data_IF_072307027231
#
_entry.id   IF_072307027231
#
_cell.length_a   1.000
_cell.length_b   1.000
_cell.length_c   1.000
_cell.angle_alpha   90.00
_cell.angle_beta   90.00
_cell.angle_gamma   90.00
#
_symmetry.space_group_name_H-M   'P 1'
#
loop_
_entity.id
_entity.type
_entity.pdbx_description
1 polymer ?
#
# COMPACT_ATOMS: atom_id res chain seq x y z
N UNK A 1 -10.91 8.30 28.62
CA UNK A 1 -9.35 8.73 28.73
C UNK A 1 -9.29 8.61 27.59
N UNK A 2 -8.69 10.61 27.05
CA UNK A 2 -8.05 10.81 26.13
C UNK A 2 -6.75 10.40 26.49
N UNK A 3 -6.09 9.78 25.60
CA UNK A 3 -4.58 9.76 25.34
C UNK A 3 -3.62 11.04 25.56
N UNK A 4 -2.48 11.41 25.71
CA UNK A 4 -1.58 12.40 25.63
C UNK A 4 -1.53 11.70 24.20
N UNK A 5 -1.33 13.30 23.18
CA UNK A 5 -1.00 12.89 21.86
C UNK A 5 0.00 12.49 21.91
N UNK A 6 1.66 12.46 22.73
CA UNK A 6 2.85 11.35 22.71
C UNK A 6 2.59 10.00 23.12
N UNK A 7 1.62 9.96 24.34
CA UNK A 7 1.25 8.14 24.47
C UNK A 7 0.67 7.61 23.21
N UNK A 8 -0.41 8.45 22.60
CA UNK A 8 -1.25 7.53 21.63
C UNK A 8 -0.20 7.13 20.06
N UNK A 9 1.10 8.20 19.92
CA UNK A 9 1.96 8.23 19.19
C UNK A 9 2.79 6.68 19.28
N UNK A 10 3.41 7.14 20.69
CA UNK A 10 4.12 5.45 20.79
C UNK A 10 3.18 4.24 21.53
N UNK A 11 2.13 4.16 21.46
CA UNK A 11 1.59 2.97 21.08
C UNK A 11 1.21 2.70 19.92
N UNK A 12 0.75 3.56 18.88
CA UNK A 12 0.36 3.32 17.98
C UNK A 12 1.74 2.65 16.92
N UNK A 13 2.46 3.11 17.35
CA UNK A 13 3.84 2.81 16.66
C UNK A 13 4.87 1.52 17.28
N UNK A 14 4.06 1.17 18.26
CA UNK A 14 4.15 0.06 19.03
C UNK A 14 3.39 -1.35 18.30
N UNK A 15 1.68 -1.55 18.14
CA UNK A 15 0.60 -1.80 17.55
C UNK A 15 1.58 -2.12 16.36
N UNK A 16 2.03 -0.94 15.50
CA UNK A 16 2.16 -1.04 14.16
C UNK A 16 3.56 -2.02 13.70
N UNK A 17 4.26 -1.77 14.94
CA UNK A 17 5.60 -2.88 14.42
C UNK A 17 5.00 -4.28 15.06
N UNK A 18 4.51 -4.55 15.83
CA UNK A 18 3.74 -5.88 16.40
C UNK A 18 3.14 -6.22 15.51
N UNK A 19 2.31 -5.70 14.60
CA UNK A 19 1.56 -6.04 13.22
C UNK A 19 2.37 -6.79 12.72
N UNK A 20 4.07 -5.82 12.10
CA UNK A 20 4.48 -6.26 11.15
C UNK A 20 5.48 -7.61 11.22
N UNK A 21 5.72 -7.61 12.59
CA UNK A 21 6.94 -8.46 13.17
C UNK A 21 6.00 -10.08 12.90
N UNK A 22 4.32 -9.39 13.94
CA UNK A 22 3.55 -11.29 13.64
C UNK A 22 3.82 -11.33 12.36
N UNK A 23 3.24 -10.45 11.46
CA UNK A 23 2.77 -10.91 10.25
C UNK A 23 4.07 -11.91 9.75
N UNK A 24 5.59 -11.57 9.87
CA UNK A 24 6.49 -12.21 9.14
C UNK A 24 6.88 -13.11 10.22
N UNK A 25 6.71 -13.33 11.69
CA UNK A 25 6.75 -14.50 11.95
C UNK A 25 5.92 -15.77 11.82
N UNK A 26 4.28 -15.24 11.59
CA UNK A 26 3.71 -15.98 11.34
C UNK A 26 3.82 -17.08 9.56
N UNK A 27 4.29 -18.24 10.06
CA UNK A 27 4.44 -18.94 8.95
C UNK A 27 2.95 -19.63 7.66
N UNK A 28 2.88 -18.62 6.57
CA UNK A 28 1.88 -19.30 5.93
C UNK A 28 1.76 -20.35 4.88
N UNK A 29 2.10 -21.51 4.91
CA UNK A 29 1.97 -22.18 3.47
C UNK A 29 1.62 -22.05 2.51
N UNK A 30 0.24 -21.30 2.39
CA UNK A 30 -0.15 -21.18 1.24
C UNK A 30 -1.31 -19.60 1.18
N UNK A 31 -1.25 -19.37 -0.03
CA UNK A 31 -2.03 -18.20 -0.47
C UNK A 31 -2.80 -17.78 0.22
N UNK A 32 -3.80 -18.86 0.47
CA UNK A 32 -4.90 -18.27 1.29
C UNK A 32 -4.62 -17.90 3.00
N UNK A 33 -3.91 -18.82 3.37
CA UNK A 33 -3.24 -18.35 4.44
C UNK A 33 -2.39 -17.02 4.51
N UNK A 34 -1.72 -16.78 3.88
CA UNK A 34 -0.91 -15.53 3.66
C UNK A 34 -1.74 -14.19 3.75
N UNK A 35 -3.27 -14.31 3.00
CA UNK A 35 -4.46 -13.47 2.90
C UNK A 35 -5.15 -13.03 4.01
N UNK A 36 -5.31 -14.42 4.92
CA UNK A 36 -5.62 -14.03 5.73
C UNK A 36 -4.96 -13.62 6.69
N UNK A 37 -3.78 -14.06 6.85
CA UNK A 37 -2.82 -13.09 8.10
C UNK A 37 -2.88 -11.98 7.50
N UNK A 38 -2.53 -11.02 6.74
CA UNK A 38 -2.56 -10.12 5.64
C UNK A 38 -4.02 -8.92 5.93
N UNK A 39 -4.77 -9.84 6.20
CA UNK A 39 -6.57 -9.09 6.40
C UNK A 39 -6.69 -8.92 8.18
N UNK A 40 -5.89 -9.80 9.01
CA UNK A 40 -5.80 -9.72 9.90
C UNK A 40 -4.99 -8.86 10.80
N UNK A 41 -3.40 -8.59 10.19
CA UNK A 41 -3.03 -7.45 11.15
C UNK A 41 -2.98 -6.07 10.09
N UNK A 42 -3.32 -6.32 8.63
CA UNK A 42 -3.61 -4.97 8.12
C UNK A 42 -4.96 -4.34 7.92
N UNK A 43 -5.97 -4.84 8.20
CA UNK A 43 -6.72 -4.47 8.56
C UNK A 43 -7.56 -4.55 9.76
N UNK A 44 -8.06 -5.56 10.20
CA UNK A 44 -8.58 -6.32 11.29
C UNK A 44 -8.00 -5.45 12.95
N UNK A 45 -6.89 -6.17 13.23
CA UNK A 45 -6.16 -5.17 14.44
C UNK A 45 -6.20 -3.55 13.93
N UNK A 46 -5.69 -3.21 13.44
CA UNK A 46 -5.67 -1.80 13.03
C UNK A 46 -7.18 -0.86 13.08
N UNK A 47 -7.87 -1.69 12.21
CA UNK A 47 -9.17 -1.45 12.54
C UNK A 47 -10.00 -1.03 14.11
N UNK A 48 -9.66 -2.38 14.78
CA UNK A 48 -9.88 -2.82 16.18
C UNK A 48 -9.68 -1.40 16.84
N UNK A 49 -8.40 -1.55 16.67
CA UNK A 49 -7.68 -0.65 17.48
C UNK A 49 -7.79 0.94 17.34
N UNK A 50 -8.20 1.35 16.26
CA UNK A 50 -8.59 2.65 16.20
C UNK A 50 -10.17 2.98 16.33
N UNK A 51 -10.86 2.12 16.51
CA UNK A 51 -12.65 2.37 17.00
C UNK A 51 -12.22 1.82 18.63
N UNK A 52 -11.46 1.11 19.42
CA UNK A 52 -11.55 0.61 20.54
C UNK A 52 -10.72 1.53 21.53
N UNK A 53 -9.45 1.10 20.95
CA UNK A 53 -8.41 2.07 21.96
C UNK A 53 -8.16 3.65 21.17
N UNK A 54 -8.17 4.27 20.30
CA UNK A 54 -8.29 5.54 19.72
C UNK A 54 -9.25 6.18 19.74
N UNK A 55 -10.59 5.30 20.14
CA UNK A 55 -11.95 5.69 19.85
C UNK A 55 -12.39 6.79 18.51
N UNK A 56 -11.74 6.76 17.69
CA UNK A 56 -12.28 7.51 16.65
C UNK A 56 -13.16 7.11 15.81
N UNK A 57 -14.07 7.90 14.97
CA UNK A 57 -14.91 7.45 14.10
C UNK A 57 -14.34 6.65 12.55
N UNK A 58 -14.80 5.71 12.18
CA UNK A 58 -14.53 4.74 11.08
C UNK A 58 -14.30 6.38 9.92
N UNK A 59 -14.96 7.80 10.03
CA UNK A 59 -15.09 8.90 8.99
C UNK A 59 -13.81 9.25 9.01
N UNK A 60 -12.66 8.54 10.39
CA UNK A 60 -11.20 8.99 10.11
C UNK A 60 -10.31 8.07 9.31
N UNK A 61 -10.69 7.06 9.39
CA UNK A 61 -10.09 6.07 8.29
C UNK A 61 -10.46 6.39 6.57
N UNK A 62 -11.55 7.46 6.56
CA UNK A 62 -11.75 8.37 5.23
C UNK A 62 -12.88 7.72 4.51
N UNK A 63 -13.91 8.43 4.56
CA UNK A 63 -14.93 8.23 3.93
C UNK A 63 -15.38 9.72 3.55
N UNK A 64 -15.50 10.59 3.88
CA UNK A 64 -15.53 12.07 3.37
C UNK A 64 -15.81 12.17 1.91
N UNK A 65 -17.20 12.17 1.18
CA UNK A 65 -17.56 12.74 0.19
C UNK A 65 -17.03 14.31 -0.32
N UNK A 66 -16.95 14.84 0.71
CA UNK A 66 -16.41 16.49 0.42
C UNK A 66 -14.96 16.41 0.03
N UNK A 67 -14.80 16.82 -1.37
CA UNK A 67 -13.50 16.47 -1.50
C UNK A 67 -12.87 18.29 -2.18
N UNK A 68 -12.11 19.03 -1.07
CA UNK A 68 -11.94 20.40 -1.82
C UNK A 68 -10.87 20.15 -2.48
N UNK A 69 -10.03 19.70 -2.75
CA UNK A 69 -8.66 19.14 -3.87
C UNK A 69 -9.08 18.41 -4.99
N UNK A 70 -10.11 18.46 -5.65
CA UNK A 70 -10.15 16.95 -5.94
C UNK A 70 -9.48 17.01 -8.02
N UNK A 71 -9.66 18.14 -8.18
CA UNK A 71 -8.90 18.48 -9.40
C UNK A 71 -7.27 18.37 -9.58
N UNK A 72 -6.85 19.01 -8.43
CA UNK A 72 -4.83 18.70 -7.35
C UNK A 72 -5.08 17.64 -7.44
N UNK A 73 -5.73 16.87 -6.75
CA UNK A 73 -5.20 15.20 -6.66
C UNK A 73 -5.16 14.32 -7.72
N UNK A 74 -6.59 14.77 -8.67
CA UNK A 74 -6.57 14.05 -9.78
C UNK A 74 -5.71 14.31 -10.94
N UNK A 75 -5.20 15.62 -11.15
CA UNK A 75 -4.04 16.03 -11.88
C UNK A 75 -2.65 15.67 -11.09
N UNK A 76 -2.10 15.42 -10.03
CA UNK A 76 -0.86 14.74 -8.82
C UNK A 76 -0.65 13.46 -9.41
N UNK A 77 -2.50 12.79 -9.00
CA UNK A 77 -2.01 11.67 -9.39
C UNK A 77 -2.23 10.85 -10.70
N UNK A 78 -2.14 11.66 -11.58
CA UNK A 78 -2.61 11.07 -12.73
C UNK A 78 -0.48 11.51 -13.45
N UNK A 79 -0.06 12.55 -13.35
CA UNK A 79 1.06 12.91 -13.17
C UNK A 79 2.37 12.14 -12.17
N UNK A 80 1.86 11.39 -11.18
CA UNK A 80 2.38 10.69 -10.56
C UNK A 80 2.56 9.37 -11.20
N UNK A 81 1.64 8.57 -12.05
CA UNK A 81 1.18 7.50 -12.34
C UNK A 81 1.95 7.97 -13.72
N UNK A 82 2.27 8.86 -14.49
CA UNK A 82 3.29 8.84 -15.79
C UNK A 82 4.34 8.66 -15.52
N UNK A 83 4.87 9.34 -13.86
CA UNK A 83 6.16 9.94 -13.44
C UNK A 83 6.44 7.92 -12.77
N UNK A 84 6.11 7.58 -12.24
CA UNK A 84 6.21 5.95 -11.66
C UNK A 84 6.69 5.03 -12.69
N UNK A 85 5.38 4.89 -13.55
CA UNK A 85 5.48 4.67 -14.87
C UNK A 85 6.78 4.85 -15.79
N UNK A 86 7.23 5.52 -15.89
CA UNK A 86 8.55 5.52 -16.71
C UNK A 86 9.90 5.01 -15.69
N UNK A 87 10.21 5.12 -14.86
CA UNK A 87 10.51 4.93 -13.18
C UNK A 87 10.55 3.41 -13.81
N UNK A 88 9.63 2.96 -13.28
CA UNK A 88 9.97 1.02 -13.61
C UNK A 88 9.91 0.52 -15.05
N UNK A 89 10.06 1.57 -16.57
CA UNK A 89 10.08 1.19 -17.90
C UNK A 89 11.39 1.54 -17.45
N UNK A 90 12.39 2.60 -17.14
CA UNK A 90 13.89 2.80 -16.94
C UNK A 90 14.47 1.80 -16.25
N UNK A 91 14.26 0.99 -14.88
CA UNK A 91 14.17 0.46 -14.26
C UNK A 91 14.45 -1.55 -15.30
N UNK A 92 13.78 -1.37 -15.87
CA UNK A 92 13.00 -2.39 -16.90
C UNK A 92 14.39 -2.47 -17.95
N UNK A 93 15.10 -1.91 -18.62
CA UNK A 93 15.75 -1.47 -19.76
C UNK A 93 17.56 -1.78 -19.15
N UNK A 94 17.65 -0.86 -17.51
CA UNK A 94 19.04 -0.54 -16.87
C UNK A 94 19.61 -1.27 -16.08
N UNK A 95 18.38 -2.51 -15.59
CA UNK A 95 18.57 -3.21 -14.14
C UNK A 95 18.34 -4.32 -14.57
N UNK A 96 18.30 -5.46 -13.34
CA UNK A 96 17.87 -7.10 -13.52
C UNK A 96 16.47 -7.10 -13.43
N UNK A 97 15.55 -6.19 -13.48
CA UNK A 97 14.16 -6.17 -13.03
C UNK A 97 13.42 -7.24 -13.68
N UNK A 98 13.36 -7.28 -14.65
CA UNK A 98 12.81 -8.17 -15.96
C UNK A 98 13.00 -9.39 -15.50
N UNK A 99 14.18 -10.02 -15.13
CA UNK A 99 14.33 -11.42 -13.98
C UNK A 99 13.88 -11.60 -13.04
N UNK A 100 13.85 -10.47 -12.23
CA UNK A 100 13.27 -10.61 -10.75
C UNK A 100 11.92 -9.91 -10.44
N UNK A 101 11.16 -9.31 -11.27
CA UNK A 101 9.83 -9.44 -11.51
C UNK A 101 9.02 -10.79 -11.88
N UNK A 102 8.25 -11.12 -10.92
CA UNK A 102 7.18 -12.35 -11.20
C UNK A 102 5.92 -12.23 -11.43
N UNK A 103 5.85 -12.64 -13.04
CA UNK A 103 4.25 -12.48 -13.19
C UNK A 103 3.95 -14.08 -13.95
N UNK A 104 2.78 -14.52 -12.82
CA UNK A 104 2.26 -16.00 -13.39
C UNK A 104 2.21 -16.02 -14.79
N UNK A 105 2.56 -17.64 -14.88
CA UNK A 105 2.56 -18.07 -16.22
C UNK A 105 1.36 -17.63 -17.02
N UNK A 106 0.26 -18.51 -16.56
CA UNK A 106 -1.02 -18.54 -16.55
C UNK A 106 -1.86 -17.09 -17.30
N UNK A 107 -1.20 -16.26 -16.96
CA UNK A 107 -1.59 -14.48 -17.33
C UNK A 107 -1.63 -14.24 -18.40
N UNK A 108 -0.30 -15.26 -18.84
CA UNK A 108 0.58 -14.63 -20.35
C UNK A 108 -0.47 -14.94 -21.72
N UNK A 109 -1.60 -16.00 -21.36
CA UNK A 109 -2.32 -17.19 -22.15
C UNK A 109 -3.91 -16.42 -22.55
N UNK A 110 -4.33 -16.33 -21.74
CA UNK A 110 -5.62 -15.23 -20.97
C UNK A 110 -5.73 -14.49 -20.29
N UNK A 111 -5.92 -13.24 -21.04
CA UNK A 111 -6.31 -11.69 -20.50
C UNK A 111 -7.35 -11.52 -19.64
N UNK A 112 -8.47 -12.46 -20.17
CA UNK A 112 -9.37 -12.52 -19.05
C UNK A 112 -9.28 -12.60 -17.68
N UNK A 113 -8.50 -14.03 -17.66
CA UNK A 113 -8.19 -14.46 -16.39
C UNK A 113 -6.82 -13.51 -15.41
N UNK A 114 -6.18 -13.00 -16.25
CA UNK A 114 -5.06 -11.40 -16.26
C UNK A 114 -6.16 -10.69 -15.14
N UNK A 115 -6.99 -10.02 -16.14
CA UNK A 115 -8.23 -8.97 -15.53
C UNK A 115 -9.20 -9.80 -14.08
N UNK A 116 -9.61 -10.69 -13.96
CA UNK A 116 -10.05 -10.99 -12.60
C UNK A 116 -9.06 -11.51 -11.75
N UNK A 117 -7.50 -12.30 -11.97
CA UNK A 117 -6.34 -12.38 -11.36
C UNK A 117 -6.06 -10.76 -10.48
N UNK A 118 -5.92 -9.95 -10.95
CA UNK A 118 -5.84 -8.38 -10.86
C UNK A 118 -6.75 -8.05 -9.75
N UNK A 119 -8.38 -8.14 -10.49
CA UNK A 119 -9.60 -7.64 -9.68
C UNK A 119 -9.37 -7.83 -8.17
N UNK A 120 -9.50 -9.41 -8.44
CA UNK A 120 -9.91 -10.39 -7.20
C UNK A 120 -8.79 -10.65 -6.51
N UNK A 121 -7.79 -10.81 -6.53
CA UNK A 121 -6.29 -11.29 -5.85
C UNK A 121 -5.88 -9.86 -5.58
N UNK A 122 -4.76 -9.27 -6.82
CA UNK A 122 -4.00 -8.34 -6.53
C UNK A 122 -4.59 -6.82 -5.59
N UNK A 123 -5.75 -6.39 -6.14
CA UNK A 123 -6.22 -5.17 -5.82
C UNK A 123 -6.65 -5.37 -4.22
N UNK A 124 -7.00 -6.73 -3.31
CA UNK A 124 -7.32 -6.74 -2.61
C UNK A 124 -6.52 -6.55 -1.42
N UNK A 125 -5.47 -7.24 -2.21
CA UNK A 125 -4.17 -7.23 -1.32
C UNK A 125 -3.52 -6.06 -0.98
N UNK A 126 -3.71 -5.20 -2.30
CA UNK A 126 -2.70 -3.48 -2.41
C UNK A 126 -3.77 -2.76 -1.25
N UNK A 127 -4.89 -3.50 -1.34
CA UNK A 127 -6.14 -2.22 -0.65
C UNK A 127 -5.90 -2.75 1.00
N UNK A 128 -5.27 -3.92 0.91
CA UNK A 128 -4.91 -4.03 2.54
C UNK A 128 -3.37 -3.58 3.18
N UNK A 129 -2.71 -3.41 2.12
CA UNK A 129 -1.80 -2.56 2.95
C UNK A 129 -2.00 -1.10 2.61
N UNK A 130 -2.47 -0.55 1.36
CA UNK A 130 -2.80 0.87 1.84
C UNK A 130 -3.88 1.33 3.12
N UNK A 131 -4.68 0.22 3.43
CA UNK A 131 -5.08 0.56 4.38
C UNK A 131 -4.77 0.27 6.15
N UNK A 132 -3.57 -0.31 5.69
CA UNK A 132 -2.08 -0.38 6.98
C UNK A 132 -1.96 1.01 6.83
N UNK A 133 -0.87 1.37 5.92
CA UNK A 133 0.34 2.04 5.71
C UNK A 133 -0.55 3.72 5.96
N UNK A 134 -1.38 4.00 4.91
CA UNK A 134 -1.54 5.29 4.38
C UNK A 134 -2.98 5.16 5.58
N UNK A 135 -3.96 4.31 5.68
CA UNK A 135 -5.44 4.02 6.66
C UNK A 135 -4.68 4.37 8.26
N UNK A 136 -4.11 3.71 8.51
CA UNK A 136 -3.98 3.66 9.99
C UNK A 136 -2.40 4.66 10.46
N UNK A 137 -1.43 3.79 9.72
CA UNK A 137 0.02 4.76 10.21
C UNK A 137 -0.38 6.05 9.52
N UNK A 138 -0.44 6.57 8.27
CA UNK A 138 -0.56 8.03 8.06
C UNK A 138 -1.28 8.72 9.28
N UNK A 139 -2.34 8.42 8.89
CA UNK A 139 -3.53 9.23 9.99
C UNK A 139 -3.22 9.30 11.14
N UNK A 140 -2.93 8.26 11.84
CA UNK A 140 -2.45 8.07 13.20
C UNK A 140 -1.37 8.93 13.49
N UNK A 141 -0.17 8.66 13.06
CA UNK A 141 0.80 9.73 13.01
C UNK A 141 0.90 11.04 12.43
N UNK A 142 -0.19 11.47 11.61
CA UNK A 142 -0.16 12.92 11.04
C UNK A 142 -0.40 14.04 12.39
N UNK A 143 -1.33 13.29 13.35
CA UNK A 143 -1.76 14.49 14.27
C UNK A 143 -0.67 14.90 15.21
N UNK A 144 0.56 14.01 15.39
CA UNK A 144 2.00 14.56 15.53
C UNK A 144 2.82 14.97 14.77
N UNK A 145 2.80 14.72 13.30
CA UNK A 145 3.95 14.73 12.43
C UNK A 145 3.40 15.48 11.38
N UNK A 146 2.46 15.97 11.07
CA UNK A 146 1.74 16.74 9.96
C UNK A 146 2.24 15.86 8.69
N UNK A 147 2.80 16.71 7.91
CA UNK A 147 3.02 16.26 6.82
C UNK A 147 4.22 15.29 6.17
N UNK A 148 5.04 15.29 7.74
CA UNK A 148 6.37 14.32 7.55
C UNK A 148 5.32 12.52 8.68
N UNK A 149 4.55 12.87 8.65
CA UNK A 149 3.81 11.39 8.36
C UNK A 149 4.03 10.10 7.06
N UNK A 150 3.91 10.93 5.95
CA UNK A 150 4.23 10.37 4.69
C UNK A 150 5.15 9.99 4.71
N UNK A 151 6.75 10.69 5.21
CA UNK A 151 7.90 9.92 4.86
C UNK A 151 8.15 8.45 6.52
N UNK A 152 7.78 9.41 7.35
CA UNK A 152 7.68 7.65 8.14
C UNK A 152 7.00 6.74 7.62
N UNK A 153 5.70 6.76 7.10
CA UNK A 153 4.82 5.80 6.37
C UNK A 153 5.33 5.18 5.67
N UNK A 154 5.99 6.25 4.25
CA UNK A 154 7.10 5.21 3.66
C UNK A 154 7.92 4.70 4.30
N UNK A 155 8.55 5.10 5.18
CA UNK A 155 10.00 3.93 5.83
C UNK A 155 9.64 3.34 6.17
N UNK A 156 8.44 2.60 6.99
CA UNK A 156 7.81 1.69 7.48
C UNK A 156 7.52 0.53 6.25
N UNK A 157 6.91 0.83 4.53
CA UNK A 157 6.44 0.28 4.24
C UNK A 157 8.01 0.06 3.23
N UNK A 158 9.02 0.59 3.23
CA UNK A 158 10.21 0.35 2.78
C UNK A 158 11.26 -0.55 3.67
N UNK A 159 11.44 -0.96 4.71
CA UNK A 159 11.36 -1.23 5.61
C UNK A 159 10.59 -2.91 6.04
N UNK A 160 9.29 -2.84 5.73
CA UNK A 160 8.45 -3.97 5.48
C UNK A 160 8.69 -4.89 4.58
N UNK A 161 8.91 -4.27 3.58
CA UNK A 161 9.56 -5.02 2.12
C UNK A 161 11.07 -5.26 2.19
N UNK A 162 12.00 -4.86 2.97
CA UNK A 162 13.74 -4.82 2.98
C UNK A 162 13.60 -6.14 3.87
N UNK A 163 12.61 -6.80 4.95
CA UNK A 163 12.73 -7.56 5.85
C UNK A 163 11.82 -8.49 5.08
N UNK A 164 11.00 -8.34 4.11
CA UNK A 164 10.40 -9.89 3.41
C UNK A 164 11.17 -10.43 2.68
N UNK A 165 11.09 -12.07 2.51
CA UNK A 165 11.91 -13.15 1.77
C UNK A 165 11.71 -12.80 0.48
N UNK A 166 10.97 -11.61 -0.06
CA UNK A 166 10.88 -11.19 -1.72
C UNK A 166 12.02 -10.30 -2.07
N UNK A 167 12.56 -10.33 -3.39
CA UNK A 167 13.59 -9.65 -3.53
C UNK A 167 12.62 -8.11 -3.52
N UNK A 168 13.82 -6.92 -3.49
CA UNK A 168 13.11 -5.34 -3.51
C UNK A 168 12.50 -4.86 -5.01
N UNK A 169 13.63 -5.62 -5.63
CA UNK A 169 12.85 -5.28 -7.48
C UNK A 169 11.59 -6.19 -7.71
N UNK A 170 11.17 -7.36 -7.25
CA UNK A 170 9.64 -7.77 -7.49
C UNK A 170 8.71 -7.07 -6.68
N UNK A 171 9.15 -6.29 -5.45
CA UNK A 171 7.84 -5.61 -5.51
C UNK A 171 7.96 -3.59 -5.50
N UNK A 172 9.21 -3.39 -6.65
CA UNK A 172 9.60 -2.16 -6.88
C UNK A 172 8.31 -1.03 -7.22
N UNK A 173 7.31 -1.66 -8.36
CA UNK A 173 6.30 -0.60 -8.12
C UNK A 173 5.50 0.02 -7.42
N UNK A 174 5.52 -0.90 -6.31
CA UNK A 174 4.98 -0.47 -4.64
C UNK A 174 5.78 0.38 -3.91
N UNK A 175 7.04 -0.09 -3.76
CA UNK A 175 7.94 1.16 -3.47
C UNK A 175 8.12 2.20 -3.91
N UNK A 176 8.30 2.01 -5.10
CA UNK A 176 7.94 3.65 -5.73
C UNK A 176 6.96 4.72 -6.17
N UNK A 177 5.66 3.62 -5.87
CA UNK A 177 4.09 4.50 -5.79
C UNK A 177 3.75 5.08 -4.65
N UNK A 178 4.84 4.31 -3.41
CA UNK A 178 4.17 4.11 -1.92
C UNK A 178 4.42 6.20 -1.05
N UNK A 179 5.42 6.92 -1.86
CA UNK A 179 5.58 8.32 -1.29
C UNK A 179 3.97 8.85 -1.82
N UNK A 180 3.78 9.04 -3.45
CA UNK A 180 2.84 9.61 -4.29
C UNK A 180 1.58 8.65 -3.99
N UNK A 181 1.42 7.25 -3.28
CA UNK A 181 0.16 7.53 -2.59
C UNK A 181 -0.11 7.73 -1.38
N UNK A 182 1.23 8.27 -0.15
CA UNK A 182 1.02 8.50 0.76
C UNK A 182 0.38 10.31 0.33
N UNK A 183 1.43 10.76 -0.53
CA UNK A 183 0.64 12.28 -0.86
C UNK A 183 -0.98 12.51 -1.01
N UNK A 184 -1.15 11.44 -2.08
CA UNK A 184 -2.62 11.39 -2.30
C UNK A 184 -3.35 11.11 -1.26
N UNK A 185 -3.04 10.16 -0.73
CA UNK A 185 -4.04 9.96 0.67
C UNK A 185 -4.15 10.67 1.65
N UNK A 186 -3.31 11.74 2.13
CA UNK A 186 -3.16 12.95 2.63
C UNK A 186 -4.22 13.88 2.39
N UNK A 187 -3.79 14.54 0.84
CA UNK A 187 -4.77 15.64 -0.17
C UNK A 187 -6.32 15.27 0.23
N UNK A 188 -5.99 14.17 -0.09
CA UNK A 188 -7.58 13.49 -0.09
C UNK A 188 -8.96 12.68 0.62
N UNK A 189 -7.56 12.57 1.86
CA UNK A 189 -8.62 12.01 3.01
C UNK A 189 -8.95 10.86 2.50
N UNK A 190 -8.75 9.67 1.93
CA UNK A 190 -9.11 8.42 1.47
C UNK A 190 -8.17 7.76 0.82
N UNK A 191 -8.78 6.49 1.41
CA UNK A 191 -7.50 5.45 1.40
C UNK A 191 -7.86 4.82 -0.02
N UNK A 192 -8.90 4.86 -0.31
CA UNK A 192 -9.28 4.42 -1.59
C UNK A 192 -9.28 4.83 -2.95
N UNK A 193 -8.59 6.45 -2.84
CA UNK A 193 -7.59 6.90 -3.82
C UNK A 193 -6.23 6.40 -3.98
N UNK A 194 -5.86 6.05 -2.93
CA UNK A 194 -4.36 5.66 -2.92
C UNK A 194 -4.11 4.13 -3.15
N UNK A 195 -5.14 3.87 -2.96
CA UNK A 195 -5.14 2.21 -3.07
C UNK A 195 -5.46 1.92 -4.61
N UNK A 196 -6.27 3.00 -5.19
CA UNK A 196 -6.67 2.59 -6.47
C UNK A 196 -5.79 3.27 -7.61
N UNK A 197 -4.76 3.94 -6.89
CA UNK A 197 -3.67 4.69 -8.01
C UNK A 197 -2.35 3.46 -7.59
N UNK A 198 -1.92 2.94 -6.04
CA UNK A 198 -0.72 2.15 -6.54
C UNK A 198 -1.49 0.70 -6.97
N UNK A 199 -2.92 0.34 -7.37
CA UNK A 199 -3.23 -0.34 -8.50
C UNK A 199 -3.54 -0.03 -9.61
N UNK A 200 -3.52 0.72 -9.68
CA UNK A 200 -3.19 1.24 -11.75
C UNK A 200 -1.41 1.05 -11.70
N UNK A 201 -0.65 1.49 -10.96
CA UNK A 201 0.71 1.10 -11.20
C UNK A 201 1.26 -0.23 -11.08
N UNK A 202 0.41 -0.62 -10.44
CA UNK A 202 0.79 -2.52 -10.33
C UNK A 202 0.48 -3.17 -12.12
N UNK A 203 -0.97 -2.67 -11.90
CA UNK A 203 -1.28 -3.03 -13.54
C UNK A 203 -1.09 -2.74 -14.57
N UNK A 204 -0.34 -1.60 -14.51
CA UNK A 204 0.29 -1.12 -15.97
C UNK A 204 1.56 -1.66 -15.74
N UNK A 205 2.08 -1.63 -14.53
CA UNK A 205 3.53 -2.70 -14.52
C UNK A 205 3.04 -3.90 -15.09
N UNK A 206 2.42 -4.87 -14.66
CA UNK A 206 2.09 -6.27 -15.11
C UNK A 206 1.83 -6.70 -16.61
N UNK A 207 1.00 -5.28 -17.40
CA UNK A 207 0.80 -5.57 -18.82
C UNK A 207 2.08 -4.89 -18.99
N UNK A 208 2.71 -4.00 -18.82
CA UNK A 208 4.27 -4.07 -19.58
C UNK A 208 5.32 -4.77 -19.30
N UNK A 209 5.45 -5.86 -18.65
CA UNK A 209 6.12 -6.99 -18.19
C UNK A 209 5.37 -7.88 -19.22
N UNK A 210 4.37 -8.61 -19.17
CA UNK A 210 4.05 -9.47 -19.86
C UNK A 210 4.48 -9.73 -21.31
N UNK A 211 4.51 -7.73 -21.82
CA UNK A 211 4.53 -7.90 -23.43
C UNK A 211 5.89 -7.41 -23.05
N UNK A 212 6.75 -7.04 -22.65
CA UNK A 212 8.40 -7.50 -22.39
C UNK A 212 8.41 -8.91 -22.51
N UNK A 213 8.11 -9.62 -21.70
CA UNK A 213 8.80 -10.92 -21.75
C UNK A 213 7.83 -11.61 -22.57
N UNK A 214 6.99 -11.72 -23.48
CA UNK A 214 6.55 -12.20 -24.79
C UNK A 214 6.85 -12.03 -25.73
#
# INVERSE_FOLDING_TARGET
MKLSLSREFFVTFFVAVACLTLFWVIDTPGLFESFLAAFFFFLVVPFFYIRIVLRRPVSFLSFPLHFPYRNSVLSFGLASLVCVFLLVVAFSYWSSFSQEYFVPGFLFDRFWLFLLYEFFVVFPLLFLYEFFFRGFLLFSFESALGVWSIVVQFAFLFFFFLFSDNSLLSVLPIILAAPFAGVIAYLSRCVFYSSFFVFLVVFFTDVFMIRFLS
#
